data_IF_367490901160
#
_entry.id   IF_367490901160
#
_cell.length_a   1.000
_cell.length_b   1.000
_cell.length_c   1.000
_cell.angle_alpha   90.00
_cell.angle_beta   90.00
_cell.angle_gamma   90.00
#
_symmetry.space_group_name_H-M   'P 1'
#
loop_
_entity.id
_entity.type
_entity.pdbx_description
1 polymer ?
#
# COMPACT_ATOMS: atom_id res chain seq x y z
N UNK A 1 -9.77 -17.22 5.95
CA UNK A 1 -10.32 -16.24 6.38
C UNK A 1 -9.69 -15.10 6.89
N UNK A 2 -9.19 -14.75 5.92
CA UNK A 2 -7.37 -13.97 5.99
C UNK A 2 -7.01 -11.97 5.51
N UNK A 3 -8.68 -11.99 5.76
CA UNK A 3 -9.41 -10.30 5.48
C UNK A 3 -8.65 -9.44 6.70
N UNK A 4 -8.09 -9.50 7.47
CA UNK A 4 -7.74 -8.76 8.74
C UNK A 4 -6.35 -8.01 8.53
N UNK A 5 -6.12 -7.89 7.24
CA UNK A 5 -4.80 -7.29 6.49
C UNK A 5 -4.51 -6.16 5.99
N UNK A 6 -5.65 -5.69 5.35
CA UNK A 6 -5.68 -4.77 4.03
C UNK A 6 -6.62 -3.79 5.00
N UNK A 7 -5.84 -2.42 4.77
CA UNK A 7 -6.27 -1.02 5.11
C UNK A 7 -7.10 -0.61 4.17
N UNK A 8 -8.13 -0.14 4.85
CA UNK A 8 -9.32 0.51 3.73
C UNK A 8 -8.88 2.34 3.66
N UNK A 9 -8.79 2.80 2.19
CA UNK A 9 -8.75 3.91 2.38
C UNK A 9 -10.27 4.74 1.90
N UNK A 10 -10.02 5.76 2.52
CA UNK A 10 -11.31 6.84 2.40
C UNK A 10 -11.43 7.52 1.10
N UNK A 11 -12.06 7.16 -0.08
CA UNK A 11 -12.29 7.94 -1.66
C UNK A 11 -11.96 9.78 -1.30
N UNK A 12 -12.95 10.22 -0.02
CA UNK A 12 -13.07 11.53 0.15
C UNK A 12 -11.49 12.76 0.28
N UNK A 13 -10.81 12.85 -0.37
CA UNK A 13 -9.23 13.23 -0.66
C UNK A 13 -8.47 13.03 -1.95
N UNK A 14 -8.96 11.43 -2.11
CA UNK A 14 -8.44 11.05 -3.91
C UNK A 14 -8.54 11.77 -4.88
N UNK A 15 -7.58 12.29 -5.69
CA UNK A 15 -7.95 12.69 -6.90
C UNK A 15 -8.27 11.37 -7.99
N UNK A 16 -8.63 11.68 -9.21
CA UNK A 16 -9.05 10.75 -9.99
C UNK A 16 -7.96 9.27 -10.03
N UNK A 17 -6.91 10.27 -10.51
CA UNK A 17 -5.44 9.76 -10.83
C UNK A 17 -4.91 8.58 -9.72
N UNK A 18 -5.05 9.09 -8.39
CA UNK A 18 -4.99 8.57 -7.35
C UNK A 18 -5.68 6.75 -7.40
N UNK A 19 -7.46 7.29 -7.74
CA UNK A 19 -8.60 6.33 -7.51
C UNK A 19 -8.05 5.30 -8.52
N UNK A 20 -7.51 6.01 -9.99
CA UNK A 20 -7.40 4.80 -10.83
C UNK A 20 -5.97 4.16 -10.55
N UNK A 21 -5.08 4.42 -9.88
CA UNK A 21 -3.56 4.04 -9.76
C UNK A 21 -2.72 4.20 -10.32
N UNK A 22 -2.90 5.57 -11.13
CA UNK A 22 -2.58 6.13 -12.17
C UNK A 22 -0.83 7.25 -11.08
N UNK A 23 -1.64 7.23 -9.83
CA UNK A 23 -0.81 8.47 -8.74
C UNK A 23 -0.74 7.63 -7.31
N UNK A 24 0.20 8.01 -7.08
CA UNK A 24 0.73 7.64 -5.32
C UNK A 24 -0.50 8.43 -4.27
N UNK A 25 -1.40 7.22 -4.04
CA UNK A 25 -1.99 7.56 -2.82
C UNK A 25 -1.72 8.88 -1.93
N UNK A 26 -0.01 8.62 -1.21
CA UNK A 26 0.54 9.46 -0.74
C UNK A 26 0.87 11.00 -0.77
N UNK A 27 1.87 10.78 -1.97
CA UNK A 27 2.10 12.07 -2.26
C UNK A 27 2.15 12.41 -3.92
N UNK A 28 1.16 12.08 -4.96
CA UNK A 28 0.20 12.37 -5.92
C UNK A 28 0.96 12.11 -7.13
N UNK A 29 2.38 11.77 -6.65
CA UNK A 29 3.05 11.88 -8.19
C UNK A 29 2.78 10.58 -8.98
N UNK A 30 2.86 10.99 -10.18
CA UNK A 30 2.80 10.10 -11.38
C UNK A 30 3.56 9.17 -11.83
N UNK A 31 4.85 9.49 -11.84
CA UNK A 31 6.23 9.13 -12.18
C UNK A 31 7.15 8.86 -11.34
N UNK A 32 7.77 7.72 -11.64
CA UNK A 32 7.59 6.47 -12.12
C UNK A 32 6.32 6.03 -11.04
N UNK A 33 5.30 5.40 -12.45
CA UNK A 33 3.96 4.47 -11.98
C UNK A 33 3.88 3.76 -10.76
N UNK A 34 2.96 4.61 -9.79
CA UNK A 34 2.93 3.63 -8.49
C UNK A 34 2.48 1.91 -8.88
N UNK A 35 3.02 1.05 -8.35
CA UNK A 35 2.54 -0.16 -8.27
C UNK A 35 2.78 -0.98 -7.20
N UNK A 36 2.84 -0.66 -5.89
CA UNK A 36 2.86 -1.70 -4.77
C UNK A 36 1.73 -0.62 -4.65
N UNK A 37 0.72 -2.13 -4.00
CA UNK A 37 -0.93 -2.36 -3.35
C UNK A 37 -0.52 -2.41 -1.83
N UNK A 38 -1.13 -0.65 -1.55
CA UNK A 38 -1.39 -0.46 -0.03
C UNK A 38 -2.90 -0.90 0.97
N UNK A 39 -3.24 -1.15 -0.06
CA UNK A 39 -4.91 -1.31 0.27
C UNK A 39 -5.85 -1.08 -0.79
N UNK A 40 -7.54 -1.30 0.19
CA UNK A 40 -8.23 -1.24 -0.85
C UNK A 40 -9.33 0.39 -0.85
N UNK A 41 -10.05 0.26 -1.86
CA UNK A 41 -11.14 1.91 -1.36
C UNK A 41 -12.27 0.19 -0.73
N UNK A 42 -13.80 1.60 -0.61
CA UNK A 42 -14.75 0.92 -0.02
C UNK A 42 -15.62 0.32 -1.30
N UNK A 43 -15.80 0.54 -2.42
CA UNK A 43 -15.80 -0.57 -4.31
C UNK A 43 -14.94 -1.78 -4.15
N UNK A 44 -13.67 -1.92 -3.37
CA UNK A 44 -12.78 -2.84 -3.26
C UNK A 44 -11.53 -2.68 -4.37
N UNK A 45 -12.08 -1.67 -5.50
CA UNK A 45 -10.78 -0.75 -6.11
C UNK A 45 -9.43 -1.01 -5.30
N UNK A 46 -7.93 -1.43 -5.66
CA UNK A 46 -6.84 -1.10 -5.78
C UNK A 46 -6.19 0.11 -5.39
N UNK A 47 -5.55 0.38 -4.28
CA UNK A 47 -4.91 1.73 -3.44
C UNK A 47 -3.44 1.52 -4.26
N UNK A 48 -2.59 2.20 -4.90
CA UNK A 48 -1.42 2.20 -5.06
C UNK A 48 -0.77 2.97 -4.66
N UNK A 49 0.58 2.84 -3.89
CA UNK A 49 1.57 3.73 -3.47
C UNK A 49 2.88 3.52 -4.50
N UNK A 50 3.80 4.70 -4.40
CA UNK A 50 4.92 4.88 -4.89
C UNK A 50 5.74 3.57 -3.99
N UNK A 51 7.21 3.11 -4.20
CA UNK A 51 8.40 2.28 -3.56
C UNK A 51 8.41 2.68 -2.43
N UNK A 52 9.08 4.36 -1.65
CA UNK A 52 9.51 5.08 -0.68
C UNK A 52 7.75 4.94 -0.20
N UNK A 53 6.93 5.75 -0.32
CA UNK A 53 5.66 5.79 0.51
C UNK A 53 4.74 4.46 0.93
N UNK A 54 4.98 3.59 -0.20
CA UNK A 54 4.66 1.81 0.63
C UNK A 54 5.15 1.62 1.53
N UNK A 55 6.91 1.58 2.05
CA UNK A 55 7.51 1.48 2.70
C UNK A 55 7.24 1.91 4.45
N UNK A 56 6.41 3.28 4.24
CA UNK A 56 5.73 3.82 5.61
C UNK A 56 4.22 3.14 5.74
N UNK A 57 4.08 2.84 4.40
CA UNK A 57 2.33 2.25 4.71
C UNK A 57 2.06 1.02 5.14
N UNK A 58 3.18 0.48 4.23
CA UNK A 58 3.51 -1.61 4.57
C UNK A 58 4.02 -1.27 5.77
N UNK A 59 3.52 -2.12 7.19
CA UNK A 59 4.14 -2.37 8.22
C UNK A 59 5.04 -3.60 7.42
N UNK A 60 6.75 -3.04 7.60
CA UNK A 60 7.65 -3.81 7.43
C UNK A 60 6.93 -5.74 7.27
N UNK A 61 6.72 -5.85 6.62
CA UNK A 61 6.22 -7.54 6.76
C UNK A 61 7.32 -8.31 7.30
N UNK A 62 7.33 -8.78 8.59
CA UNK A 62 8.20 -8.84 9.35
C UNK A 62 9.20 -9.49 9.54
N UNK A 63 9.96 -9.07 9.50
CA UNK A 63 11.38 -9.66 9.47
C UNK A 63 11.20 -10.55 10.54
N UNK A 64 10.66 -11.93 10.06
CA UNK A 64 10.88 -13.44 10.80
C UNK A 64 12.04 -13.46 10.83
N UNK A 65 12.90 -12.87 11.75
CA UNK A 65 14.27 -13.63 12.45
C UNK A 65 13.61 -14.88 13.25
N UNK A 66 14.38 -15.60 11.84
CA UNK A 66 14.37 -17.19 12.32
C UNK A 66 15.37 -17.49 13.03
N UNK A 67 15.12 -17.26 14.20
CA UNK A 67 16.61 -17.52 15.10
C UNK A 67 17.15 -18.21 14.93
N UNK A 68 18.49 -18.43 14.16
CA UNK A 68 18.97 -19.70 13.93
C UNK A 68 20.04 -20.52 15.27
N UNK A 69 19.11 -21.57 15.64
CA UNK A 69 19.85 -22.09 16.84
C UNK A 69 21.59 -22.32 16.26
N UNK A 70 21.98 -21.30 17.19
CA UNK A 70 23.54 -21.52 17.62
C UNK A 70 23.84 -23.08 18.43
N UNK A 71 24.19 -23.78 18.13
CA UNK A 71 24.99 -25.19 18.37
C UNK A 71 23.72 -26.37 18.87
#
# INVERSE_FOLDING_TARGET
MDWLGMATFDPEGLSFAQRDGDACVVCHKRWPRPRVHVGRLPDSSRVLACPDCAEALLPAMSATVVGLPSR
#
